data_IF_484696332698
#
_entry.id   IF_484696332698
#
_cell.length_a   1.000
_cell.length_b   1.000
_cell.length_c   1.000
_cell.angle_alpha   90.00
_cell.angle_beta   90.00
_cell.angle_gamma   90.00
#
_symmetry.space_group_name_H-M   'P 1'
#
loop_
_entity.id
_entity.type
_entity.pdbx_description
1 polymer ?
#
# COMPACT_ATOMS: atom_id res chain seq x y z
N UNK A 1 7.64 -11.60 1.61
CA UNK A 1 7.13 -10.35 0.49
C UNK A 1 6.13 -9.36 0.77
N UNK A 2 6.44 -8.56 1.40
CA UNK A 2 5.58 -7.49 1.19
C UNK A 2 4.44 -7.37 0.35
N UNK A 3 3.51 -7.43 0.31
CA UNK A 3 2.36 -6.50 -0.89
C UNK A 3 2.52 -5.30 -0.90
N UNK A 4 2.54 -4.65 -1.13
CA UNK A 4 2.86 -3.08 -0.92
C UNK A 4 1.17 -2.63 -1.16
N UNK A 5 0.66 -1.77 -0.50
CA UNK A 5 -1.00 -1.65 -0.63
C UNK A 5 -1.32 -0.10 -0.36
N UNK A 6 -2.22 0.25 -1.10
CA UNK A 6 -2.69 1.75 -0.45
C UNK A 6 -3.87 2.11 0.65
N UNK A 7 -3.96 2.53 1.10
CA UNK A 7 -5.21 2.98 2.03
C UNK A 7 -5.77 4.34 1.17
N UNK A 8 -6.82 4.73 0.54
CA UNK A 8 -7.58 5.39 -0.05
C UNK A 8 -9.01 6.01 0.92
N UNK A 9 -9.41 7.15 0.54
CA UNK A 9 -10.30 7.64 0.84
C UNK A 9 -11.57 7.21 0.24
N UNK A 10 -12.76 6.83 0.95
CA UNK A 10 -14.00 6.54 -0.09
C UNK A 10 -14.36 8.18 -1.21
N UNK A 11 -14.14 9.12 -0.81
CA UNK A 11 -14.08 10.09 -1.80
C UNK A 11 -13.53 9.77 -2.89
N UNK A 12 -12.15 9.28 -3.12
CA UNK A 12 -11.41 9.44 -4.35
C UNK A 12 -11.57 7.98 -4.56
N UNK A 13 -11.97 7.30 -3.45
CA UNK A 13 -12.37 5.59 -4.42
C UNK A 13 -13.23 5.62 -4.89
N UNK A 14 -14.59 6.56 -4.76
CA UNK A 14 -15.73 6.51 -6.14
C UNK A 14 -15.54 7.43 -7.06
N UNK A 15 -14.56 8.70 -6.78
CA UNK A 15 -14.59 9.67 -7.64
C UNK A 15 -13.40 8.74 -9.10
N UNK A 16 -12.67 8.04 -8.63
CA UNK A 16 -11.85 6.99 -10.24
C UNK A 16 -12.41 6.02 -10.21
N UNK A 17 -13.23 5.32 -9.39
CA UNK A 17 -13.70 4.10 -9.44
C UNK A 17 -12.60 2.89 -9.57
N UNK A 18 -12.08 3.24 -8.13
CA UNK A 18 -11.01 2.32 -7.11
C UNK A 18 -11.93 1.76 -6.61
N UNK A 19 -11.26 0.47 -6.76
CA UNK A 19 -12.01 -1.19 -5.37
C UNK A 19 -11.03 -1.80 -5.00
N UNK A 20 -11.48 -2.22 -3.72
CA UNK A 20 -10.26 -3.15 -2.75
C UNK A 20 -9.95 -3.89 -3.74
N UNK A 21 -8.43 -4.36 -3.54
CA UNK A 21 -8.11 -5.45 -4.53
C UNK A 21 -7.40 -4.76 -6.26
N UNK A 22 -8.12 -3.78 -6.30
CA UNK A 22 -7.15 -3.42 -7.79
C UNK A 22 -5.85 -3.21 -7.50
N UNK A 23 -5.28 -3.57 -8.43
CA UNK A 23 -3.73 -3.38 -8.74
C UNK A 23 -3.38 -2.07 -9.72
N UNK A 24 -2.83 -0.95 -9.07
CA UNK A 24 -2.93 0.42 -9.53
C UNK A 24 -1.39 1.01 -9.48
N UNK A 25 -1.20 1.99 -10.34
CA UNK A 25 0.15 2.36 -10.08
C UNK A 25 0.32 3.94 -9.68
N UNK A 26 1.07 4.27 -8.62
CA UNK A 26 1.49 5.09 -8.36
C UNK A 26 2.70 6.13 -8.57
N UNK A 27 2.35 7.42 -9.51
CA UNK A 27 3.85 8.02 -9.78
C UNK A 27 4.20 8.59 -8.52
N UNK A 28 5.68 8.37 -8.89
CA UNK A 28 6.54 9.79 -7.30
C UNK A 28 7.07 10.45 -7.99
N UNK A 29 7.55 11.69 -7.40
CA UNK A 29 7.66 12.98 -7.56
C UNK A 29 9.25 13.16 -8.37
N UNK A 30 9.83 11.48 -8.46
CA UNK A 30 11.06 11.75 -9.19
C UNK A 30 10.96 10.64 -10.43
N UNK A 31 9.56 10.76 -10.90
CA UNK A 31 9.15 10.38 -11.85
C UNK A 31 8.86 8.88 -12.50
N UNK A 32 9.11 8.22 -11.35
CA UNK A 32 9.28 6.90 -11.19
C UNK A 32 7.60 6.66 -10.89
N UNK A 33 7.61 4.98 -10.76
CA UNK A 33 6.03 4.44 -10.83
C UNK A 33 6.20 3.39 -10.07
N UNK A 34 5.08 3.23 -8.94
CA UNK A 34 5.35 2.26 -8.20
C UNK A 34 3.27 1.33 -8.44
N UNK A 35 4.00 0.14 -8.20
CA UNK A 35 2.45 -0.54 -8.71
C UNK A 35 2.27 -1.12 -6.92
N UNK A 36 0.56 -0.92 -6.41
CA UNK A 36 0.15 -1.41 -5.65
C UNK A 36 -0.92 -1.86 -5.45
N UNK A 37 -1.58 -2.73 -4.54
CA UNK A 37 -3.05 -2.71 -4.63
C UNK A 37 -3.65 -1.85 -3.61
N UNK A 38 -4.61 -1.79 -4.03
CA UNK A 38 -5.96 -1.01 -2.84
C UNK A 38 -6.12 -2.18 -1.48
N UNK A 39 -5.79 -1.55 -0.59
CA UNK A 39 -5.35 -2.33 0.63
C UNK A 39 -6.87 -2.20 1.56
N UNK A 40 -7.15 -0.92 1.73
CA UNK A 40 -8.45 -0.64 2.26
C UNK A 40 -8.75 0.98 1.65
N UNK A 41 -9.96 1.01 2.16
CA UNK A 41 -11.13 2.13 1.37
C UNK A 41 -11.77 2.61 2.86
N UNK A 42 -11.37 3.91 3.33
CA UNK A 42 -11.66 4.33 4.37
C UNK A 42 -12.45 5.66 4.76
N UNK A 43 -13.56 5.90 5.25
CA UNK A 43 -14.50 6.99 5.17
C UNK A 43 -13.74 7.86 6.68
N UNK A 44 -12.97 8.92 5.66
CA UNK A 44 -12.79 10.08 6.66
C UNK A 44 -13.35 11.22 6.73
N UNK A 45 -14.09 11.05 8.48
CA UNK A 45 -15.03 12.65 8.06
C UNK A 45 -14.88 13.81 8.04
N UNK A 46 -15.69 14.27 6.84
CA UNK A 46 -15.92 15.50 6.51
C UNK A 46 -15.45 16.43 5.57
N UNK A 47 -13.60 16.62 6.25
CA UNK A 47 -13.31 17.51 6.22
C UNK A 47 -11.54 17.11 5.43
N UNK A 48 -11.02 16.61 5.27
CA UNK A 48 -10.15 16.03 4.01
C UNK A 48 -9.99 14.96 3.03
N UNK A 49 -9.50 14.87 1.76
CA UNK A 49 -8.56 13.86 1.20
C UNK A 49 -7.33 13.47 1.55
N UNK A 50 -7.45 12.22 2.25
CA UNK A 50 -6.11 11.50 3.00
C UNK A 50 -5.58 10.06 2.20
N UNK A 51 -4.58 10.00 1.61
CA UNK A 51 -3.90 8.74 1.37
C UNK A 51 -3.23 8.72 2.19
N UNK A 52 -3.10 7.34 2.40
CA UNK A 52 -1.83 6.63 2.75
C UNK A 52 -0.89 5.49 2.68
N UNK A 53 0.20 5.50 2.09
CA UNK A 53 0.86 4.41 1.93
C UNK A 53 1.80 3.82 2.81
N UNK A 54 1.43 2.35 2.81
CA UNK A 54 2.27 1.69 4.09
C UNK A 54 3.28 0.94 3.15
N UNK A 55 4.88 1.23 3.81
CA UNK A 55 5.41 0.34 3.31
C UNK A 55 5.87 -0.61 4.03
N UNK A 56 5.53 -1.92 3.94
CA UNK A 56 5.71 -3.21 5.16
C UNK A 56 7.00 -3.55 4.65
N UNK A 57 8.47 -2.81 5.34
CA UNK A 57 9.31 -3.82 5.08
C UNK A 57 9.51 -5.11 5.98
N UNK A 58 9.05 -6.34 6.08
CA UNK A 58 9.17 -7.47 5.97
C UNK A 58 10.67 -7.36 6.36
N UNK A 59 11.01 -7.54 7.72
CA UNK A 59 12.71 -8.45 7.40
C UNK A 59 13.13 -9.40 6.87
N UNK A 60 13.72 -9.33 5.88
CA UNK A 60 13.86 -10.73 4.93
C UNK A 60 14.31 -12.08 6.23
N UNK A 61 13.49 -12.90 6.47
CA UNK A 61 13.81 -13.92 7.70
C UNK A 61 15.71 -14.48 7.51
N UNK A 62 16.71 -14.10 8.36
CA UNK A 62 17.75 -15.30 8.43
C UNK A 62 17.52 -16.36 8.83
N UNK A 63 16.71 -17.41 8.64
CA UNK A 63 16.60 -18.97 9.07
C UNK A 63 17.72 -19.44 8.74
N UNK A 64 18.56 -19.80 9.67
CA UNK A 64 18.56 -21.49 10.30
C UNK A 64 20.96 -21.14 9.91
N UNK A 65 20.83 -21.52 11.28
CA UNK A 65 22.05 -22.53 11.41
C UNK A 65 22.91 -22.73 11.52
N UNK A 66 24.22 -22.78 12.60
CA UNK A 66 25.52 -23.39 12.59
C UNK A 66 25.84 -24.46 13.93
N UNK A 67 24.96 -25.72 14.16
CA UNK A 67 26.11 -26.66 14.60
C UNK A 67 26.60 -26.71 16.14
N UNK A 68 25.83 -27.12 16.65
CA UNK A 68 26.52 -27.93 17.64
C UNK A 68 27.85 -28.93 17.48
N UNK A 69 29.11 -28.27 18.30
CA UNK A 69 29.88 -29.05 18.32
C UNK A 69 30.77 -28.86 19.77
#
# INVERSE_FOLDING_TARGET
MGDDFLVIDERTARGDDLTLGQQVFTWLLDGSRHKSRIGAVIQTGRDGDATFLSATRTPAGTGRRYSSG
#
